data_IF_169942370034
#
_entry.id   IF_169942370034
#
_cell.length_a   1.000
_cell.length_b   1.000
_cell.length_c   1.000
_cell.angle_alpha   90.00
_cell.angle_beta   90.00
_cell.angle_gamma   90.00
#
_symmetry.space_group_name_H-M   'P 1'
#
loop_
_entity.id
_entity.type
_entity.pdbx_description
1 polymer ?
#
# COMPACT_ATOMS: atom_id res chain seq x y z
N UNK A 1 0.25 47.03 -55.37
CA UNK A 1 -0.61 46.15 -54.75
C UNK A 1 0.36 45.07 -54.09
N UNK A 2 0.25 45.43 -52.58
CA UNK A 2 -0.69 45.72 -51.48
C UNK A 2 -1.96 45.47 -51.97
N UNK A 3 -2.54 44.61 -51.01
CA UNK A 3 -3.06 43.79 -50.08
C UNK A 3 -3.33 42.73 -49.63
N UNK A 4 -2.61 41.68 -50.71
CA UNK A 4 -3.22 40.05 -50.37
C UNK A 4 -2.09 39.34 -49.81
N UNK A 5 -0.49 40.32 -49.10
CA UNK A 5 0.45 39.11 -48.36
C UNK A 5 0.44 39.86 -46.83
N UNK A 6 -0.30 40.95 -46.40
CA UNK A 6 -0.54 41.48 -44.63
C UNK A 6 -1.95 41.16 -43.84
N UNK A 7 -2.18 39.34 -44.19
CA UNK A 7 -3.42 38.74 -43.68
C UNK A 7 -2.95 37.18 -43.04
N UNK A 8 -1.29 37.13 -43.10
CA UNK A 8 -1.24 36.06 -42.80
C UNK A 8 -0.08 35.61 -41.58
N UNK A 9 0.08 37.29 -40.83
CA UNK A 9 0.77 37.38 -39.71
C UNK A 9 -0.19 37.75 -38.67
N UNK A 10 -0.68 37.09 -37.72
CA UNK A 10 -1.12 36.98 -36.28
C UNK A 10 -1.97 36.04 -36.26
N UNK A 11 -2.16 35.34 -35.05
CA UNK A 11 -1.88 33.96 -34.59
C UNK A 11 -1.38 33.02 -35.05
N UNK A 12 -1.17 32.13 -33.96
CA UNK A 12 -0.66 31.97 -32.58
C UNK A 12 0.70 31.78 -31.58
N UNK A 13 0.89 32.95 -30.80
CA UNK A 13 1.62 32.49 -29.98
C UNK A 13 0.58 32.41 -28.76
N UNK A 14 0.62 31.08 -28.22
CA UNK A 14 0.24 30.42 -26.61
C UNK A 14 0.04 29.04 -27.16
N UNK A 15 1.03 28.16 -26.62
CA UNK A 15 0.49 26.97 -25.09
C UNK A 15 1.72 26.71 -25.13
N UNK A 16 2.44 26.98 -24.59
CA UNK A 16 3.62 26.95 -23.71
C UNK A 16 2.67 26.60 -22.25
N UNK A 17 2.06 24.71 -22.09
CA UNK A 17 1.54 24.50 -21.16
C UNK A 17 1.69 22.71 -20.93
N UNK A 18 3.13 23.08 -20.59
CA UNK A 18 3.95 21.50 -20.11
C UNK A 18 2.63 20.65 -19.97
N UNK A 19 2.42 19.78 -20.05
CA UNK A 19 1.30 18.66 -19.63
C UNK A 19 2.37 17.90 -18.91
N UNK A 20 2.70 18.52 -17.08
CA UNK A 20 2.95 18.18 -15.75
C UNK A 20 2.06 16.80 -15.69
N UNK A 21 2.09 16.23 -16.28
CA UNK A 21 1.96 14.80 -15.30
C UNK A 21 2.31 14.55 -14.20
N UNK A 22 1.62 15.10 -13.24
CA UNK A 22 1.89 14.28 -11.87
C UNK A 22 1.59 13.32 -11.84
N UNK A 23 1.76 12.37 -12.43
CA UNK A 23 2.30 10.40 -12.19
C UNK A 23 2.43 10.82 -10.37
N UNK A 24 1.11 11.32 -9.36
CA UNK A 24 1.34 11.37 -8.08
C UNK A 24 1.39 9.87 -7.83
N UNK A 25 2.62 9.60 -7.78
CA UNK A 25 2.81 7.66 -7.41
C UNK A 25 3.25 7.58 -5.89
N UNK A 26 1.62 7.73 -5.54
CA UNK A 26 1.51 7.65 -3.77
C UNK A 26 2.62 6.62 -3.12
N UNK A 27 3.45 6.91 -2.35
CA UNK A 27 4.55 5.79 -2.13
C UNK A 27 3.37 4.97 -1.40
N UNK A 28 2.63 3.95 -1.44
CA UNK A 28 2.24 3.26 -0.87
C UNK A 28 3.18 2.42 -0.06
N UNK A 29 3.27 2.21 1.21
CA UNK A 29 4.14 1.43 1.57
C UNK A 29 4.32 0.14 1.30
N UNK A 30 5.12 -0.94 0.63
CA UNK A 30 5.31 -2.39 0.43
C UNK A 30 4.75 -3.30 1.12
N UNK A 31 4.95 -2.92 2.86
CA UNK A 31 4.67 -3.59 3.54
C UNK A 31 3.20 -4.59 4.04
N UNK A 32 2.43 -3.66 3.52
CA UNK A 32 0.85 -4.44 3.08
C UNK A 32 0.58 -5.02 1.87
N UNK A 33 0.99 -4.99 0.42
CA UNK A 33 0.91 -4.92 -0.81
C UNK A 33 0.61 -6.45 -0.85
N UNK A 34 1.85 -7.45 0.05
CA UNK A 34 1.47 -9.22 -0.57
C UNK A 34 0.00 -9.10 -0.14
N UNK A 35 -0.05 -9.00 1.42
CA UNK A 35 -1.65 -9.64 1.96
C UNK A 35 -2.82 -8.93 1.12
N UNK A 36 -2.78 -7.63 0.68
CA UNK A 36 -3.92 -7.20 0.16
C UNK A 36 -4.06 -7.80 -0.89
N UNK A 37 -3.22 -8.40 -2.12
CA UNK A 37 -2.98 -8.56 -3.06
C UNK A 37 -3.05 -10.25 -2.94
N UNK A 38 -2.44 -11.04 -2.21
CA UNK A 38 -3.01 -12.06 -1.80
C UNK A 38 -3.79 -12.52 -0.79
N UNK A 39 -5.17 -12.80 -0.96
CA UNK A 39 -5.97 -13.27 0.47
C UNK A 39 -5.45 -14.61 0.79
N UNK A 40 -4.94 -15.78 0.40
CA UNK A 40 -4.89 -16.85 0.84
C UNK A 40 -3.28 -16.60 1.67
N UNK A 41 -2.52 -15.49 1.36
CA UNK A 41 -1.34 -15.59 2.35
C UNK A 41 -2.16 -14.77 3.45
N UNK A 42 -3.20 -14.10 3.78
CA UNK A 42 -3.52 -13.18 4.61
C UNK A 42 -4.58 -13.73 5.68
N UNK A 43 -5.32 -14.85 4.77
CA UNK A 43 -5.83 -16.09 5.61
C UNK A 43 -5.04 -16.92 6.02
N UNK A 44 -4.00 -17.06 5.56
CA UNK A 44 -3.18 -18.25 6.45
C UNK A 44 -2.09 -17.62 7.07
N UNK A 45 -2.10 -15.99 7.62
CA UNK A 45 -1.51 -15.69 8.64
C UNK A 45 -2.68 -15.70 9.83
N UNK A 46 -3.77 -15.51 9.40
CA UNK A 46 -5.03 -15.45 10.25
C UNK A 46 -4.94 -17.18 10.59
N UNK A 47 -5.25 -17.95 10.30
CA UNK A 47 -5.06 -19.18 11.49
C UNK A 47 -3.79 -19.27 12.17
N UNK A 48 -3.10 -18.56 12.00
CA UNK A 48 -1.66 -18.87 12.58
C UNK A 48 -1.75 -18.11 14.07
N UNK A 49 -3.01 -17.00 14.17
CA UNK A 49 -3.26 -16.55 14.86
C UNK A 49 -4.01 -16.95 15.69
N UNK A 50 -5.30 -17.17 14.90
CA UNK A 50 -5.80 -18.09 15.49
C UNK A 50 -5.73 -19.41 16.18
N UNK A 51 -4.04 -20.16 15.72
CA UNK A 51 -4.02 -21.02 16.80
C UNK A 51 -3.32 -20.63 17.96
N UNK A 52 -2.65 -19.47 17.82
CA UNK A 52 -1.88 -18.77 19.10
C UNK A 52 -3.05 -18.42 20.20
N UNK A 53 -4.28 -17.52 19.73
CA UNK A 53 -5.27 -17.63 20.93
C UNK A 53 -5.65 -18.78 21.09
N UNK A 54 -5.43 -20.05 20.44
CA UNK A 54 -6.34 -20.91 20.92
C UNK A 54 -5.18 -21.50 22.42
N UNK A 55 -3.86 -21.62 22.01
CA UNK A 55 -2.77 -21.56 23.03
C UNK A 55 -2.69 -20.66 24.36
N UNK A 56 -3.44 -19.49 24.15
CA UNK A 56 -3.94 -18.49 25.07
C UNK A 56 -2.62 -17.15 25.16
N UNK A 57 -2.15 -17.28 23.73
CA UNK A 57 -1.22 -16.41 23.58
C UNK A 57 -2.31 -14.83 22.60
N UNK A 58 -2.03 -13.62 22.67
CA UNK A 58 -2.35 -12.83 21.61
C UNK A 58 -1.17 -13.18 20.81
N UNK A 59 -1.79 -12.58 19.65
CA UNK A 59 -1.60 -12.64 18.56
C UNK A 59 -0.76 -11.44 18.15
N UNK A 60 -0.95 -10.61 18.91
CA UNK A 60 -0.29 -8.69 19.27
C UNK A 60 0.46 -8.94 20.34
N UNK A 61 0.91 -9.84 21.27
CA UNK A 61 1.97 -9.87 22.12
C UNK A 61 3.42 -9.38 21.47
N UNK A 62 4.33 -8.96 22.55
CA UNK A 62 5.72 -9.12 22.06
C UNK A 62 5.89 -10.38 21.52
N UNK A 63 6.11 -11.14 21.82
CA UNK A 63 6.22 -12.81 21.64
C UNK A 63 6.15 -12.99 19.92
N UNK A 64 4.39 -12.83 19.94
CA UNK A 64 4.09 -13.17 18.50
C UNK A 64 4.74 -12.28 17.19
N UNK A 65 4.61 -10.80 17.78
CA UNK A 65 5.28 -9.61 17.14
C UNK A 65 6.72 -10.10 16.46
N UNK A 66 7.90 -10.89 17.70
CA UNK A 66 9.02 -10.74 17.36
C UNK A 66 9.08 -12.07 16.66
N UNK A 67 8.26 -13.18 16.95
CA UNK A 67 8.49 -14.57 15.75
C UNK A 67 7.43 -13.77 14.55
N UNK A 68 6.70 -13.34 14.50
CA UNK A 68 6.25 -12.70 12.87
C UNK A 68 7.29 -12.01 12.24
N UNK A 69 7.92 -10.82 13.06
CA UNK A 69 9.39 -10.07 12.44
C UNK A 69 10.50 -11.01 11.76
N UNK A 70 10.64 -11.89 12.63
CA UNK A 70 11.42 -12.68 12.60
C UNK A 70 11.77 -13.62 11.04
N UNK A 71 10.13 -14.29 11.55
CA UNK A 71 9.29 -14.69 9.94
C UNK A 71 9.51 -14.36 8.73
N UNK A 72 8.97 -12.79 8.60
CA UNK A 72 8.71 -12.05 7.72
C UNK A 72 9.92 -11.54 7.50
N UNK A 73 11.28 -11.12 7.91
CA UNK A 73 11.76 -10.68 7.88
C UNK A 73 11.85 -8.96 7.73
N UNK A 74 11.39 -8.78 8.86
CA UNK A 74 10.08 -7.08 9.17
C UNK A 74 10.61 -6.70 10.59
N UNK A 75 10.56 -5.63 10.68
CA UNK A 75 10.70 -4.87 12.02
C UNK A 75 10.18 -5.22 12.78
N UNK A 76 10.36 -5.16 14.37
CA UNK A 76 8.79 -5.52 15.52
C UNK A 76 7.72 -4.62 15.12
N UNK A 77 7.84 -3.57 14.47
CA UNK A 77 6.96 -2.37 14.45
C UNK A 77 6.00 -2.98 13.15
N UNK A 78 7.03 -3.07 11.79
CA UNK A 78 6.40 -3.48 10.93
C UNK A 78 5.54 -4.57 10.84
N UNK A 79 5.60 -5.80 11.70
CA UNK A 79 4.86 -6.92 12.10
C UNK A 79 3.59 -6.65 12.79
N UNK A 80 3.59 -5.36 14.10
CA UNK A 80 2.63 -5.45 14.53
C UNK A 80 1.80 -4.72 13.51
N UNK A 81 2.01 -3.44 12.61
CA UNK A 81 1.30 -3.02 11.55
C UNK A 81 0.49 -4.20 10.59
N UNK A 82 1.06 -5.32 10.26
CA UNK A 82 0.97 -6.80 9.70
C UNK A 82 0.20 -7.17 10.27
N UNK A 83 -0.18 -7.85 11.13
CA UNK A 83 -0.83 -8.25 12.39
C UNK A 83 -2.29 -7.96 12.38
N UNK A 84 -2.42 -6.87 13.12
CA UNK A 84 -3.12 -5.97 12.71
C UNK A 84 -3.88 -5.34 11.73
N UNK A 85 -3.68 -4.89 10.85
CA UNK A 85 -4.30 -5.33 9.71
C UNK A 85 -5.15 -6.50 9.02
N UNK A 86 -4.12 -7.59 8.74
CA UNK A 86 -5.41 -9.29 8.51
C UNK A 86 -5.96 -9.01 9.82
N UNK A 87 -5.80 -8.85 11.15
CA UNK A 87 -6.78 -9.16 11.85
C UNK A 87 -7.94 -8.53 11.54
N UNK A 88 -7.95 -7.15 11.01
CA UNK A 88 -9.08 -6.22 10.90
C UNK A 88 -9.79 -6.88 9.75
N UNK A 89 -8.99 -7.35 8.68
CA UNK A 89 -9.31 -7.85 7.07
C UNK A 89 -10.57 -9.24 7.12
N UNK A 90 -9.59 -10.27 7.98
CA UNK A 90 -10.06 -11.92 7.41
C UNK A 90 -9.88 -12.52 9.29
N UNK A 91 -9.95 -12.04 10.71
CA UNK A 91 -10.35 -12.81 11.75
C UNK A 91 -10.46 -11.53 12.83
N UNK A 92 -11.85 -11.20 13.13
CA UNK A 92 -11.88 -10.18 13.86
C UNK A 92 -12.17 -10.75 15.17
N UNK A 93 -12.55 -11.86 14.91
CA UNK A 93 -12.40 -12.59 16.51
C UNK A 93 -10.77 -13.08 16.92
N UNK A 94 -10.11 -12.53 16.59
CA UNK A 94 -8.42 -12.97 16.68
C UNK A 94 -8.46 -11.83 17.89
N UNK A 95 -7.21 -12.34 19.20
CA UNK A 95 -6.84 -10.72 20.36
C UNK A 95 -5.35 -11.49 20.38
#
# INVERSE_FOLDING_TARGET
MRHLQASLLLCALAAAAGAATSSAVAAQSSLLESVKRNPNEARALCRQFKQLNAQGVSATSNTAIAALASQRNLTTQDAEILATYVIGLHCTDVS
#
